data_IF_093452118499
#
_entry.id   IF_093452118499
#
_cell.length_a   1.000
_cell.length_b   1.000
_cell.length_c   1.000
_cell.angle_alpha   90.00
_cell.angle_beta   90.00
_cell.angle_gamma   90.00
#
_symmetry.space_group_name_H-M   'P 1'
#
loop_
_entity.id
_entity.type
_entity.pdbx_description
1 polymer ?
#
# COMPACT_ATOMS: atom_id res chain seq x y z
N UNK A 1 -18.62 -34.01 -14.51
CA UNK A 1 -18.07 -34.23 -13.03
C UNK A 1 -16.36 -34.15 -13.28
N UNK A 2 -15.97 -32.79 -13.81
CA UNK A 2 -14.66 -32.54 -13.39
C UNK A 2 -14.04 -32.10 -12.08
N UNK A 3 -13.03 -32.60 -11.39
CA UNK A 3 -12.88 -32.03 -10.06
C UNK A 3 -11.58 -31.10 -10.02
N UNK A 4 -11.86 -29.93 -9.40
CA UNK A 4 -11.09 -28.46 -9.18
C UNK A 4 -10.37 -28.87 -8.35
N UNK A 5 -9.11 -29.00 -8.34
CA UNK A 5 -8.31 -30.07 -7.66
C UNK A 5 -7.35 -28.21 -7.26
N UNK A 6 -8.06 -27.77 -6.33
CA UNK A 6 -7.36 -26.15 -6.38
C UNK A 6 -6.11 -26.44 -5.66
N UNK A 7 -5.62 -25.91 -6.55
CA UNK A 7 -4.33 -25.00 -5.84
C UNK A 7 -4.67 -23.73 -5.15
N UNK A 8 -4.66 -24.11 -3.88
CA UNK A 8 -4.76 -22.49 -2.98
C UNK A 8 -3.98 -21.62 -3.01
N UNK A 9 -3.68 -21.06 -3.80
CA UNK A 9 -2.63 -19.84 -4.20
C UNK A 9 -2.96 -18.78 -4.16
N UNK A 10 -2.89 -17.67 -3.60
CA UNK A 10 -3.37 -16.27 -3.37
C UNK A 10 -2.56 -15.41 -5.29
N UNK A 11 -3.31 -15.29 -6.14
CA UNK A 11 -3.12 -14.85 -7.61
C UNK A 11 -2.06 -13.99 -7.18
N UNK A 12 -0.73 -13.97 -7.72
CA UNK A 12 -0.30 -12.58 -8.29
C UNK A 12 -1.20 -11.67 -9.01
N UNK A 13 -1.00 -10.24 -7.75
CA UNK A 13 -1.95 -9.44 -8.49
C UNK A 13 -1.58 -8.51 -9.65
N UNK A 14 0.06 -8.70 -9.80
CA UNK A 14 0.38 -7.76 -10.67
C UNK A 14 0.90 -8.56 -12.16
N UNK A 15 0.28 -9.92 -12.10
CA UNK A 15 0.62 -10.38 -13.52
C UNK A 15 -1.24 -10.55 -14.09
N UNK A 16 -1.95 -10.11 -13.02
CA UNK A 16 -3.16 -9.96 -13.58
C UNK A 16 -3.75 -8.84 -14.40
N UNK A 17 -4.69 -9.26 -15.48
CA UNK A 17 -5.04 -7.85 -16.40
C UNK A 17 -5.67 -6.78 -15.55
N UNK A 18 -5.19 -5.66 -15.21
CA UNK A 18 -6.45 -4.35 -14.67
C UNK A 18 -7.76 -4.22 -14.49
N UNK A 19 -8.61 -5.17 -15.62
CA UNK A 19 -10.01 -5.11 -15.24
C UNK A 19 -10.51 -6.31 -14.28
N UNK A 20 -9.62 -7.18 -14.86
CA UNK A 20 -9.35 -9.04 -13.47
C UNK A 20 -9.60 -8.53 -12.12
N UNK A 21 -8.08 -7.49 -12.05
CA UNK A 21 -8.07 -7.25 -10.47
C UNK A 21 -9.37 -6.13 -10.53
N UNK A 22 -9.71 -5.37 -10.84
CA UNK A 22 -11.14 -4.39 -10.50
C UNK A 22 -12.04 -5.32 -10.51
N UNK A 23 -12.21 -6.45 -10.71
CA UNK A 23 -14.05 -7.26 -10.99
C UNK A 23 -13.33 -8.10 -9.79
N UNK A 24 -11.66 -8.45 -8.90
CA UNK A 24 -11.75 -9.24 -7.83
C UNK A 24 -12.05 -8.26 -6.52
N UNK A 25 -11.72 -6.78 -6.95
CA UNK A 25 -11.72 -6.10 -5.88
C UNK A 25 -12.96 -5.83 -5.64
N UNK A 26 -14.48 -5.81 -6.50
CA UNK A 26 -15.56 -5.64 -6.17
C UNK A 26 -16.20 -6.95 -6.07
N UNK A 27 -15.73 -7.99 -5.87
CA UNK A 27 -16.13 -9.24 -5.84
C UNK A 27 -16.93 -9.39 -3.91
N UNK A 28 -17.49 -10.57 -3.55
CA UNK A 28 -17.64 -11.14 -2.02
C UNK A 28 -16.63 -12.04 -2.01
N UNK A 29 -15.48 -12.35 -2.51
CA UNK A 29 -14.11 -12.88 -1.86
C UNK A 29 -13.50 -11.84 -0.83
N UNK A 30 -12.77 -12.14 0.08
CA UNK A 30 -12.10 -11.77 1.55
C UNK A 30 -10.57 -10.92 0.82
N UNK A 31 -10.61 -11.48 -0.36
CA UNK A 31 -9.34 -11.20 -1.15
C UNK A 31 -9.14 -10.94 -2.31
N UNK A 32 -9.03 -9.96 -3.31
CA UNK A 32 -8.06 -8.61 -2.56
C UNK A 32 -8.79 -7.81 -2.02
N UNK A 33 -8.23 -6.82 -1.14
CA UNK A 33 -9.04 -6.24 -0.20
C UNK A 33 -8.52 -4.11 -0.51
N UNK A 34 -8.48 -3.77 1.24
CA UNK A 34 -8.14 -2.80 1.25
C UNK A 34 -6.61 -2.61 0.85
N UNK A 35 -6.05 -3.76 1.40
CA UNK A 35 -4.75 -3.35 1.60
C UNK A 35 -3.78 -3.84 0.26
N UNK A 36 -4.43 -5.12 -0.69
CA UNK A 36 -4.00 -5.02 -2.06
C UNK A 36 -3.91 -3.80 -3.35
N UNK A 37 -5.90 -3.13 -2.88
CA UNK A 37 -5.54 -1.55 -3.27
C UNK A 37 -4.89 -0.49 -2.96
N UNK A 38 -4.51 -0.67 -1.64
CA UNK A 38 -3.52 0.43 -1.06
C UNK A 38 -2.16 0.36 -1.48
N UNK A 39 -1.50 -0.61 -1.56
CA UNK A 39 -0.30 -0.95 -2.21
C UNK A 39 -0.26 -0.79 -3.78
N UNK A 40 -0.83 -1.37 -4.84
CA UNK A 40 -1.15 -0.69 -6.31
C UNK A 40 -1.36 1.01 -6.33
N UNK A 41 -1.90 1.41 -5.27
CA UNK A 41 -2.42 3.08 -5.34
C UNK A 41 -0.89 3.77 -5.18
N UNK A 42 -0.09 3.20 -4.50
CA UNK A 42 1.05 3.67 -3.92
C UNK A 42 2.36 3.12 -4.87
N UNK A 43 2.20 2.31 -5.83
CA UNK A 43 3.23 1.72 -6.51
C UNK A 43 2.43 2.08 -8.31
N UNK A 44 1.44 2.79 -8.58
CA UNK A 44 1.34 3.64 -9.62
C UNK A 44 1.63 5.13 -8.90
N UNK A 45 1.33 5.50 -7.50
CA UNK A 45 2.21 7.34 -7.51
C UNK A 45 3.52 7.07 -7.53
N UNK A 46 4.21 6.43 -7.39
CA UNK A 46 5.84 5.75 -7.50
C UNK A 46 5.49 5.49 -8.90
N UNK A 47 5.17 5.18 -9.60
CA UNK A 47 5.23 5.07 -11.44
C UNK A 47 5.20 6.93 -12.09
N UNK A 48 3.96 7.21 -11.58
CA UNK A 48 3.61 8.89 -12.14
C UNK A 48 5.14 10.06 -11.48
N UNK A 49 5.98 9.45 -10.17
CA UNK A 49 6.87 10.25 -9.54
C UNK A 49 7.92 9.60 -10.45
N UNK A 50 8.44 8.41 -10.77
CA UNK A 50 9.57 8.07 -11.91
C UNK A 50 9.36 8.44 -13.16
N UNK A 51 8.48 8.50 -13.90
CA UNK A 51 7.60 9.17 -15.44
C UNK A 51 8.25 10.80 -14.78
N UNK A 52 7.81 11.27 -14.12
CA UNK A 52 8.17 13.07 -13.68
C UNK A 52 9.29 13.46 -13.92
N UNK A 53 10.06 12.33 -13.08
CA UNK A 53 11.69 12.40 -12.50
C UNK A 53 12.38 12.36 -13.62
N UNK A 54 12.29 11.48 -14.91
CA UNK A 54 12.70 11.23 -15.97
C UNK A 54 12.69 12.18 -16.74
N UNK A 55 11.23 13.06 -16.93
CA UNK A 55 11.14 14.12 -18.10
C UNK A 55 11.77 15.51 -17.62
N UNK A 56 12.24 15.34 -15.93
CA UNK A 56 12.70 16.49 -15.21
C UNK A 56 14.27 16.60 -15.05
N UNK A 57 14.74 15.44 -16.03
CA UNK A 57 15.99 15.05 -15.54
C UNK A 57 17.04 14.27 -14.45
N UNK A 58 15.79 14.72 -13.71
CA UNK A 58 16.22 14.24 -12.21
C UNK A 58 16.34 12.42 -11.69
N UNK A 59 18.00 12.17 -12.84
CA UNK A 59 17.66 10.66 -12.88
C UNK A 59 18.06 10.03 -11.23
N UNK A 60 18.71 9.99 -10.48
CA UNK A 60 18.68 9.66 -9.02
C UNK A 60 17.35 9.46 -8.50
N UNK A 61 16.33 10.33 -8.86
CA UNK A 61 15.05 10.72 -8.10
C UNK A 61 14.32 9.52 -8.77
N UNK A 62 14.50 9.53 -10.27
CA UNK A 62 13.90 8.45 -10.98
C UNK A 62 14.23 6.97 -10.58
N UNK A 63 15.31 6.67 -10.39
CA UNK A 63 15.74 5.30 -9.55
C UNK A 63 15.26 4.88 -8.52
N UNK A 64 14.98 5.97 -7.61
CA UNK A 64 14.48 6.04 -6.20
C UNK A 64 12.82 5.47 -6.06
N UNK A 65 12.45 6.65 -7.36
CA UNK A 65 10.89 5.70 -7.00
C UNK A 65 10.73 4.56 -7.89
N UNK A 66 11.41 4.06 -8.88
CA UNK A 66 11.39 2.57 -9.56
C UNK A 66 11.48 1.77 -8.28
N UNK A 67 12.62 1.65 -7.21
CA UNK A 67 12.85 1.43 -5.88
C UNK A 67 11.66 0.72 -5.06
N UNK A 68 11.10 2.26 -4.68
CA UNK A 68 9.92 2.27 -3.94
C UNK A 68 8.77 1.47 -4.47
N UNK A 69 8.52 1.30 -6.04
CA UNK A 69 7.34 0.49 -7.03
C UNK A 69 7.44 -0.25 -6.72
N UNK A 70 9.21 -1.13 -6.97
CA UNK A 70 9.38 -2.33 -6.52
C UNK A 70 9.17 -3.11 -5.31
N UNK A 71 9.71 -2.17 -4.14
CA UNK A 71 9.04 -2.56 -2.97
C UNK A 71 8.06 -2.43 -2.57
N UNK A 72 6.98 -1.69 -2.85
CA UNK A 72 5.61 -1.61 -2.52
C UNK A 72 4.92 -2.48 -3.34
N UNK A 73 4.72 -3.11 -4.60
CA UNK A 73 3.84 -3.65 -5.45
C UNK A 73 3.74 -5.33 -5.13
N UNK A 74 4.66 -5.91 -4.53
CA UNK A 74 4.46 -7.08 -4.21
C UNK A 74 3.88 -6.84 -2.37
N UNK A 75 3.50 -6.07 -1.91
CA UNK A 75 2.92 -6.23 -0.72
C UNK A 75 1.14 -6.46 -0.95
N UNK A 76 0.58 -6.13 -2.19
CA UNK A 76 -0.15 -6.51 -2.40
C UNK A 76 -0.97 -7.81 -2.39
N UNK A 77 0.55 -8.48 -2.55
CA UNK A 77 -0.44 -10.36 -2.31
C UNK A 77 -0.04 -10.26 -1.21
N UNK A 78 1.09 -9.93 -0.52
CA UNK A 78 1.59 -10.04 0.90
C UNK A 78 0.52 -9.45 2.04
N UNK A 79 -0.55 -8.76 1.73
CA UNK A 79 -1.48 -8.84 2.65
C UNK A 79 -2.57 -9.40 2.53
N UNK A 80 -3.04 -9.70 1.38
CA UNK A 80 -3.83 -11.11 0.74
C UNK A 80 -3.28 -12.31 1.85
N UNK A 81 -2.13 -12.58 1.64
CA UNK A 81 -1.92 -13.69 2.36
C UNK A 81 -1.69 -13.78 3.59
N UNK A 82 -1.27 -12.43 4.54
CA UNK A 82 -1.40 -12.10 5.48
C UNK A 82 -2.87 -12.25 6.44
N UNK A 83 -3.85 -11.57 6.01
CA UNK A 83 -5.21 -11.53 6.12
C UNK A 83 -5.70 -12.94 6.25
N UNK A 84 -5.05 -14.15 4.96
CA UNK A 84 -5.71 -15.77 5.38
C UNK A 84 -5.17 -15.84 6.27
N UNK A 85 -3.82 -15.75 7.06
CA UNK A 85 -3.26 -16.43 8.02
C UNK A 85 -4.64 -16.04 9.20
N UNK A 86 -5.03 -14.81 9.44
CA UNK A 86 -5.92 -14.00 10.30
C UNK A 86 -7.16 -14.82 10.28
N UNK A 87 -7.51 -14.84 9.05
CA UNK A 87 -9.22 -15.66 8.91
C UNK A 87 -8.59 -17.12 9.65
N UNK A 88 -7.55 -17.98 9.01
CA UNK A 88 -7.27 -19.40 9.75
C UNK A 88 -7.39 -19.70 10.98
N UNK A 89 -7.14 -17.83 12.31
CA UNK A 89 -7.13 -18.30 13.21
C UNK A 89 -8.17 -18.03 13.81
N UNK A 90 -9.18 -17.40 13.51
CA UNK A 90 -10.62 -17.22 13.89
C UNK A 90 -10.99 -18.29 13.63
N UNK A 91 -10.73 -19.69 12.79
CA UNK A 91 -11.26 -20.41 12.37
C UNK A 91 -11.06 -21.38 13.05
N UNK A 92 -10.18 -21.14 14.30
CA UNK A 92 -10.22 -22.18 15.05
C UNK A 92 -10.93 -22.66 16.23
N UNK A 93 -11.11 -23.82 16.86
CA UNK A 93 -12.75 -24.12 17.65
C UNK A 93 -12.32 -23.17 19.23
N UNK A 94 -13.88 -22.61 19.27
CA UNK A 94 -13.68 -21.68 20.19
C UNK A 94 -13.28 -22.41 21.48
N UNK A 95 -12.81 -22.38 22.26
CA UNK A 95 -11.93 -22.73 23.53
C UNK A 95 -10.60 -23.90 23.33
N UNK A 96 -10.60 -23.99 21.96
CA UNK A 96 -8.94 -24.53 21.54
C UNK A 96 -7.54 -23.80 22.43
N UNK A 97 -6.80 -24.54 23.07
CA UNK A 97 -5.57 -24.22 23.93
C UNK A 97 -4.38 -23.39 22.82
N UNK A 98 -4.92 -22.01 23.22
CA UNK A 98 -3.52 -20.95 22.21
C UNK A 98 -4.65 -20.62 21.29
N UNK A 99 -5.68 -20.37 20.95
CA UNK A 99 -6.47 -20.20 20.00
C UNK A 99 -6.38 -18.29 20.17
N UNK A 100 -5.93 -17.59 21.45
CA UNK A 100 -6.12 -16.46 21.60
C UNK A 100 -4.83 -15.92 21.76
N UNK A 101 -3.98 -16.83 21.76
CA UNK A 101 -2.49 -16.36 21.26
C UNK A 101 -2.20 -16.20 19.81
N UNK A 102 -2.35 -17.36 19.24
CA UNK A 102 -2.45 -17.28 17.72
C UNK A 102 -3.60 -16.04 16.91
N UNK A 103 -4.45 -15.71 17.59
CA UNK A 103 -5.35 -14.32 16.89
C UNK A 103 -4.31 -13.25 17.20
N UNK A 104 -3.55 -13.02 18.72
CA UNK A 104 -3.02 -12.03 18.70
C UNK A 104 -1.78 -11.90 17.69
N UNK A 105 -1.07 -13.24 17.62
CA UNK A 105 0.18 -13.49 16.62
C UNK A 105 -0.20 -12.93 15.07
N UNK A 106 -1.27 -13.77 14.73
CA UNK A 106 -1.69 -13.52 13.52
C UNK A 106 -1.90 -11.92 12.97
N UNK A 107 -2.65 -10.88 14.13
CA UNK A 107 -3.06 -9.68 14.16
C UNK A 107 -1.99 -9.30 14.02
N UNK A 108 -0.88 -9.05 14.68
CA UNK A 108 0.53 -8.74 14.78
C UNK A 108 1.14 -8.71 13.45
N UNK A 109 1.07 -9.69 13.04
CA UNK A 109 1.60 -10.14 11.70
C UNK A 109 0.96 -9.20 10.74
N UNK A 110 -0.02 -9.46 10.72
CA UNK A 110 -1.19 -8.99 9.55
C UNK A 110 -0.86 -7.19 9.95
N UNK A 111 -0.88 -5.96 10.43
CA UNK A 111 -0.32 -5.27 10.88
C UNK A 111 1.02 -4.79 10.63
N UNK A 112 1.87 -5.63 10.00
CA UNK A 112 3.46 -5.46 9.87
C UNK A 112 3.10 -5.17 8.18
N UNK A 113 2.56 -5.62 7.40
CA UNK A 113 2.24 -5.31 5.70
C UNK A 113 1.99 -4.09 5.76
N UNK A 114 0.53 -3.18 5.97
CA UNK A 114 0.38 -2.41 5.50
C UNK A 114 1.14 -1.55 6.62
N UNK A 115 1.96 -1.31 7.96
CA UNK A 115 2.95 -0.37 7.91
C UNK A 115 3.90 -0.32 6.80
N UNK A 116 4.38 -1.05 6.45
CA UNK A 116 5.39 -0.72 5.31
C UNK A 116 5.06 -0.30 4.10
N UNK A 117 3.07 -0.49 3.89
CA UNK A 117 2.91 0.20 2.40
C UNK A 117 2.93 1.42 3.20
N UNK A 118 2.62 1.60 3.93
CA UNK A 118 2.59 2.95 5.41
C UNK A 118 3.95 3.91 4.73
N UNK A 119 4.54 3.77 4.90
CA UNK A 119 6.37 3.71 5.31
C UNK A 119 6.30 4.31 3.76
N UNK A 120 6.45 3.19 2.57
CA UNK A 120 7.30 3.61 1.64
C UNK A 120 6.09 4.47 0.63
N UNK A 121 4.93 4.73 1.25
CA UNK A 121 4.25 5.77 0.57
C UNK A 121 4.01 6.96 1.21
N UNK A 122 4.69 7.30 2.40
CA UNK A 122 5.18 8.47 2.46
C UNK A 122 6.06 8.95 2.13
N UNK A 123 7.52 8.16 1.42
CA UNK A 123 8.35 8.54 0.53
C UNK A 123 7.87 8.98 -0.71
N UNK A 124 6.62 7.98 -1.18
CA UNK A 124 6.65 8.28 -2.57
C UNK A 124 5.87 9.47 -2.38
N UNK A 125 5.34 10.37 -1.45
CA UNK A 125 4.22 11.42 -1.20
C UNK A 125 5.61 12.43 -1.18
N UNK A 126 6.36 12.56 -0.84
CA UNK A 126 7.52 13.57 -0.28
C UNK A 126 8.67 13.76 -1.92
N UNK A 127 8.60 12.43 -3.08
CA UNK A 127 9.15 12.54 -3.69
C UNK A 127 8.67 13.25 -4.75
N UNK A 128 7.19 12.91 -4.96
CA UNK A 128 6.33 13.42 -6.14
C UNK A 128 6.18 14.98 -5.67
N UNK A 129 5.89 15.42 -3.95
CA UNK A 129 5.81 16.39 -3.84
C UNK A 129 6.59 17.46 -4.39
N UNK A 130 7.97 17.07 -3.77
CA UNK A 130 9.63 17.56 -4.44
C UNK A 130 8.82 17.83 -6.09
N UNK A 131 9.09 16.92 -7.03
CA UNK A 131 9.10 16.83 -8.71
C UNK A 131 8.19 17.59 -8.86
N UNK A 132 6.59 18.23 -8.14
CA UNK A 132 5.44 19.08 -8.39
C UNK A 132 6.26 20.26 -7.85
N UNK A 133 6.82 20.70 -7.22
CA UNK A 133 7.77 21.61 -7.25
C UNK A 133 8.69 22.23 -7.95
N UNK A 134 9.59 21.35 -8.15
CA UNK A 134 10.86 22.06 -8.65
C UNK A 134 11.65 20.94 -9.97
N UNK A 135 10.03 19.78 -10.71
CA UNK A 135 10.38 19.53 -12.13
C UNK A 135 10.18 20.11 -12.38
N UNK A 136 9.52 19.65 -14.34
CA UNK A 136 9.34 19.81 -15.34
C UNK A 136 7.87 20.68 -14.85
N UNK A 137 7.97 21.78 -15.11
CA UNK A 137 6.72 22.80 -14.94
C UNK A 137 5.12 21.72 -15.90
N UNK A 138 5.31 21.33 -17.13
CA UNK A 138 4.58 20.27 -18.00
C UNK A 138 4.12 18.99 -17.27
N UNK A 139 4.66 18.33 -16.22
CA UNK A 139 4.61 17.20 -15.65
C UNK A 139 4.30 17.61 -14.34
N UNK A 140 3.96 19.11 -13.54
CA UNK A 140 3.16 19.29 -12.21
C UNK A 140 1.99 18.36 -11.95
N UNK A 141 0.95 18.20 -13.04
CA UNK A 141 -0.40 17.44 -12.87
C UNK A 141 0.08 16.11 -12.04
N UNK A 142 0.86 15.36 -12.99
CA UNK A 142 1.44 13.86 -12.84
C UNK A 142 1.96 14.07 -11.95
N UNK A 143 2.59 14.54 -11.21
CA UNK A 143 3.68 14.91 -9.96
C UNK A 143 2.61 14.96 -9.13
N UNK A 144 1.64 16.05 -9.34
CA UNK A 144 0.61 16.20 -8.10
C UNK A 144 -0.49 14.90 -7.68
N UNK A 145 -0.76 14.57 -9.00
CA UNK A 145 -1.38 13.31 -8.88
C UNK A 145 -0.74 12.17 -7.68
N UNK A 146 0.40 11.97 -8.50
CA UNK A 146 1.55 10.67 -7.91
C UNK A 146 1.76 10.92 -5.89
N UNK A 147 1.43 12.51 -5.91
CA UNK A 147 1.60 12.87 -4.24
C UNK A 147 0.01 12.77 -3.48
N UNK A 148 -1.67 12.75 -4.12
CA UNK A 148 -2.50 12.74 -3.83
C UNK A 148 -2.73 11.34 -3.41
N UNK A 149 -1.89 10.17 -4.59
CA UNK A 149 -2.11 9.04 -4.49
C UNK A 149 -1.76 8.16 -3.75
N UNK A 150 -0.36 8.52 -3.74
CA UNK A 150 0.48 8.20 -2.75
C UNK A 150 -0.07 8.21 -1.56
N UNK A 151 -0.57 9.59 -0.59
CA UNK A 151 -1.48 9.91 0.87
C UNK A 151 -2.17 9.22 0.91
N UNK A 152 -3.24 8.90 -0.12
CA UNK A 152 -4.20 8.18 0.06
C UNK A 152 -3.89 6.49 0.52
N UNK A 153 -3.12 6.30 -0.15
CA UNK A 153 -2.57 4.86 0.26
C UNK A 153 -1.90 4.92 1.56
N UNK A 154 -1.06 5.62 2.05
CA UNK A 154 -0.52 6.06 3.22
C UNK A 154 -1.77 5.92 4.12
N UNK A 155 -2.60 6.58 4.21
CA UNK A 155 -4.00 6.66 5.15
C UNK A 155 -4.59 5.49 4.87
N UNK A 156 -5.47 5.15 3.60
CA UNK A 156 -5.54 3.68 3.88
C UNK A 156 -4.60 2.10 4.50
N UNK A 157 -3.86 2.53 4.43
CA UNK A 157 -2.43 1.61 4.77
C UNK A 157 -2.98 1.49 6.99
N UNK A 158 -2.16 2.88 6.89
CA UNK A 158 -2.66 2.73 8.43
C UNK A 158 -4.07 2.81 8.70
N UNK A 159 -5.27 2.66 8.71
CA UNK A 159 -6.12 2.10 8.76
C UNK A 159 -5.90 0.57 9.01
N UNK A 160 -5.54 0.14 7.83
CA UNK A 160 -5.78 -1.27 7.85
C UNK A 160 -4.45 -1.56 9.08
N UNK A 161 -3.64 -0.83 9.54
CA UNK A 161 -2.85 -1.23 10.98
C UNK A 161 -3.19 -1.03 11.84
N UNK A 162 -4.21 0.08 12.33
CA UNK A 162 -5.16 0.39 13.33
C UNK A 162 -6.11 -0.79 13.86
N UNK A 163 -6.88 -1.34 12.31
CA UNK A 163 -7.66 -2.23 12.42
C UNK A 163 -6.56 -3.70 13.20
N UNK A 164 -5.52 -3.83 13.02
CA UNK A 164 -5.32 -5.10 13.21
C UNK A 164 -4.67 -5.17 14.55
N UNK A 165 -4.34 -3.85 14.55
CA UNK A 165 -3.01 -3.45 16.26
C UNK A 165 -3.63 -2.21 16.46
N UNK A 166 -5.14 -2.12 17.55
CA UNK A 166 -4.98 -0.72 18.02
C UNK A 166 -4.21 -0.23 18.70
N UNK A 167 -4.13 0.94 19.01
CA UNK A 167 -3.59 1.60 20.14
C UNK A 167 -2.32 1.05 20.10
N UNK A 168 -1.66 0.12 19.06
CA UNK A 168 -0.04 -0.90 19.22
C UNK A 168 0.81 0.60 18.72
N UNK A 169 1.89 -0.19 18.73
CA UNK A 169 3.51 0.88 18.62
C UNK A 169 3.19 0.99 16.98
N UNK A 170 2.85 -0.12 16.26
CA UNK A 170 2.61 0.41 14.68
C UNK A 170 1.89 0.99 14.41
N UNK A 171 0.37 1.23 15.30
CA UNK A 171 -0.45 2.00 14.92
C UNK A 171 -0.17 3.30 15.32
N UNK A 172 0.95 3.97 16.31
CA UNK A 172 1.47 4.92 16.20
C UNK A 172 2.44 5.12 15.74
N UNK A 173 3.00 4.64 15.39
CA UNK A 173 4.29 4.60 13.80
C UNK A 173 3.23 4.83 12.26
N UNK A 174 2.55 4.46 12.25
CA UNK A 174 1.67 4.51 10.85
C UNK A 174 0.91 6.27 10.86
N UNK A 175 0.46 6.93 12.19
CA UNK A 175 0.48 7.73 12.15
C UNK A 175 1.21 8.79 12.27
N UNK A 176 2.54 9.04 11.77
CA UNK A 176 3.67 9.46 11.95
C UNK A 176 3.83 9.49 10.20
N UNK A 177 3.44 8.20 9.45
CA UNK A 177 3.74 8.44 8.00
C UNK A 177 2.81 9.06 7.74
N UNK A 178 1.20 9.25 8.03
CA UNK A 178 0.14 9.69 7.44
C UNK A 178 0.56 11.34 7.45
N UNK A 179 1.01 11.84 8.92
CA UNK A 179 1.57 12.96 9.29
C UNK A 179 2.63 13.27 8.07
N UNK A 180 3.30 12.41 8.02
CA UNK A 180 4.34 13.30 7.01
C UNK A 180 3.98 13.29 5.37
N UNK A 181 3.44 12.23 5.17
CA UNK A 181 2.44 12.36 3.70
C UNK A 181 1.73 13.73 3.31
N UNK A 182 1.23 14.22 4.71
CA UNK A 182 0.08 15.34 4.98
C UNK A 182 0.72 16.81 4.67
N UNK A 183 2.14 16.64 5.12
CA UNK A 183 2.93 17.59 5.49
C UNK A 183 3.44 17.96 4.12
N UNK A 184 4.35 16.68 3.28
CA UNK A 184 4.82 16.97 2.00
C UNK A 184 3.73 17.45 0.46
N UNK A 185 2.04 16.76 1.31
CA UNK A 185 1.16 17.60 -0.11
C UNK A 185 0.75 19.34 0.41
N UNK A 186 0.61 19.28 1.98
CA UNK A 186 0.45 21.22 2.14
C UNK A 186 1.17 21.76 1.84
N UNK A 187 2.99 21.35 1.98
CA UNK A 187 4.03 22.24 1.00
C UNK A 187 4.23 22.09 -0.09
N UNK A 188 3.69 20.76 -0.96
CA UNK A 188 3.43 21.03 -2.12
C UNK A 188 2.11 22.22 -2.85
N UNK A 189 1.03 22.24 -2.09
CA UNK A 189 -0.17 23.15 -2.17
C UNK A 189 0.54 24.83 -1.82
N UNK A 190 1.55 25.18 -1.35
CA UNK A 190 1.80 26.31 -0.55
C UNK A 190 2.61 26.71 -2.29
N UNK A 191 3.73 25.95 -2.21
CA UNK A 191 4.47 26.53 -3.13
C UNK A 191 4.02 26.88 -4.55
N UNK A 192 2.83 26.24 -5.13
CA UNK A 192 2.02 26.44 -6.59
C UNK A 192 1.37 27.75 -6.47
N UNK A 193 1.48 28.62 -6.05
CA UNK A 193 1.56 29.95 -6.04
C UNK A 193 2.09 31.00 -7.09
#
# INVERSE_FOLDING_TARGET
MSGRGGASGIPDYLQMPLGRFLEALSSGEPAPGGGAAAAVSVAMAAGLAAMAARLSSAGELAERADALREEVAPLARADAEAFGRVLAAYRLPRGSEGRRERIEEALGEAAGVPLEMARIGAEVCRLAGRLALEGNPNLKGDAVAGALLAEAGVRAAAELVEANEPEGERALEARRFVEAARRAREKMAQGGG
#
